data_IF_427423667329
#
_entry.id   IF_427423667329
#
_cell.length_a   1.000
_cell.length_b   1.000
_cell.length_c   1.000
_cell.angle_alpha   90.00
_cell.angle_beta   90.00
_cell.angle_gamma   90.00
#
_symmetry.space_group_name_H-M   'P 1'
#
loop_
_entity.id
_entity.type
_entity.pdbx_description
1 polymer ?
#
# COMPACT_ATOMS: atom_id res chain seq x y z
N UNK A 1 10.76 13.08 12.64
CA UNK A 1 9.58 14.14 12.52
C UNK A 1 9.01 13.89 13.72
N UNK A 2 8.92 15.08 14.79
CA UNK A 2 7.82 15.13 16.16
C UNK A 2 6.59 14.49 15.77
N UNK A 3 5.83 14.05 16.90
CA UNK A 3 4.25 12.97 16.42
C UNK A 3 3.48 14.21 17.16
N UNK A 4 2.57 14.64 16.86
CA UNK A 4 1.57 15.43 17.12
C UNK A 4 0.71 14.99 17.75
N UNK A 5 -0.23 13.84 17.90
CA UNK A 5 -0.63 13.09 18.76
C UNK A 5 -1.05 11.72 18.57
N UNK A 6 -1.94 11.05 19.39
CA UNK A 6 -2.22 9.98 19.07
C UNK A 6 -3.63 10.18 18.73
N UNK A 7 -4.03 9.12 17.47
CA UNK A 7 -5.29 8.96 16.78
C UNK A 7 -6.46 8.16 17.50
N UNK A 8 -7.64 8.44 18.12
CA UNK A 8 -8.23 7.46 18.82
C UNK A 8 -8.34 6.05 17.81
N UNK A 9 -8.55 5.10 18.52
CA UNK A 9 -9.07 3.57 17.70
C UNK A 9 -10.28 3.80 16.94
N UNK A 10 -11.67 4.41 17.81
CA UNK A 10 -12.57 4.26 17.29
C UNK A 10 -13.02 5.72 17.29
N UNK A 11 -13.81 6.32 16.11
CA UNK A 11 -14.37 7.65 15.45
C UNK A 11 -15.61 7.35 14.94
N UNK A 12 -16.43 8.28 15.08
CA UNK A 12 -17.89 8.34 14.60
C UNK A 12 -17.85 9.40 13.20
N UNK A 13 -18.46 8.99 12.21
CA UNK A 13 -18.59 10.00 11.25
C UNK A 13 -19.37 10.78 11.45
N UNK A 14 -19.50 11.88 10.58
CA UNK A 14 -21.23 12.74 10.48
C UNK A 14 -22.56 11.79 10.25
N UNK A 15 -22.39 10.85 9.55
CA UNK A 15 -23.96 9.98 9.85
C UNK A 15 -24.19 9.07 10.55
N UNK A 16 -23.32 8.97 12.12
CA UNK A 16 -23.09 8.35 13.07
C UNK A 16 -22.68 7.01 12.83
N UNK A 17 -21.60 6.64 12.09
CA UNK A 17 -21.03 5.04 11.24
C UNK A 17 -19.80 5.30 12.05
N UNK A 18 -19.61 4.11 13.02
CA UNK A 18 -18.32 4.06 13.67
C UNK A 18 -17.08 3.62 12.99
N UNK A 19 -15.90 4.24 12.43
CA UNK A 19 -14.87 4.47 11.86
C UNK A 19 -14.01 3.30 12.75
N UNK A 20 -13.50 2.28 12.16
CA UNK A 20 -12.10 1.56 13.19
C UNK A 20 -11.15 2.04 12.40
N UNK A 21 -10.01 2.30 12.91
CA UNK A 21 -8.70 3.33 12.48
C UNK A 21 -8.20 2.13 11.88
N UNK A 22 -7.54 1.00 12.94
CA UNK A 22 -6.98 -0.13 12.72
C UNK A 22 -7.29 -0.73 11.40
N UNK A 23 -8.54 -0.74 11.37
CA UNK A 23 -8.80 -1.75 9.98
C UNK A 23 -8.82 -1.33 8.61
N UNK A 24 -9.23 0.44 8.87
CA UNK A 24 -8.80 1.31 7.61
C UNK A 24 -7.10 1.13 7.47
N UNK A 25 -6.56 1.41 8.36
CA UNK A 25 -4.97 1.57 8.28
C UNK A 25 -4.33 0.34 7.69
N UNK A 26 -5.32 -1.16 8.17
CA UNK A 26 -4.51 -2.43 7.49
C UNK A 26 -5.11 -2.10 5.59
N UNK A 27 -5.60 -1.33 4.95
CA UNK A 27 -6.01 -1.63 3.65
C UNK A 27 -5.43 0.37 2.88
N UNK A 28 -5.31 1.24 3.68
CA UNK A 28 -5.01 2.50 3.35
C UNK A 28 -3.09 3.00 3.76
N UNK A 29 -2.77 3.71 3.31
CA UNK A 29 -2.25 5.21 4.13
C UNK A 29 -3.08 6.09 4.07
N UNK A 30 -3.83 6.37 5.98
CA UNK A 30 -4.57 7.19 5.89
C UNK A 30 -3.90 8.50 6.18
N UNK A 31 -4.38 9.44 6.31
CA UNK A 31 -4.34 10.90 5.72
C UNK A 31 -5.27 11.78 6.54
N UNK A 32 -5.08 12.05 7.82
CA UNK A 32 -5.77 13.27 8.14
C UNK A 32 -5.76 14.56 7.79
N UNK A 33 -6.99 15.15 7.41
CA UNK A 33 -7.20 16.38 7.07
C UNK A 33 -7.68 16.91 8.35
N UNK A 34 -7.20 18.20 8.68
CA UNK A 34 -8.39 19.00 9.62
C UNK A 34 -8.92 20.60 8.90
N UNK A 35 -10.22 21.11 9.14
CA UNK A 35 -10.43 22.13 8.52
C UNK A 35 -10.40 23.09 9.83
N UNK A 36 -10.24 24.22 9.72
CA UNK A 36 -9.71 25.36 10.47
C UNK A 36 -11.51 25.45 11.11
N UNK A 37 -12.41 25.68 10.60
CA UNK A 37 -13.51 25.79 11.19
C UNK A 37 -15.11 25.71 10.34
N UNK A 38 -15.83 25.26 10.38
CA UNK A 38 -17.41 25.56 8.90
C UNK A 38 -17.35 26.40 8.40
N UNK A 39 -17.34 27.73 8.63
CA UNK A 39 -17.22 29.07 8.20
C UNK A 39 -15.79 29.60 7.48
N UNK A 40 -15.05 28.79 7.71
CA UNK A 40 -13.12 28.78 6.69
C UNK A 40 -13.60 28.62 5.35
N UNK A 41 -13.18 30.10 4.84
CA UNK A 41 -13.22 30.09 3.04
C UNK A 41 -12.44 29.18 2.31
N UNK A 42 -11.36 29.43 3.31
CA UNK A 42 -9.76 28.66 2.74
C UNK A 42 -9.41 27.34 2.65
N UNK A 43 -10.04 26.40 3.50
CA UNK A 43 -9.63 24.90 4.16
C UNK A 43 -10.98 24.49 2.94
N UNK A 44 -11.56 24.68 2.60
CA UNK A 44 -12.45 23.48 1.90
C UNK A 44 -11.21 23.44 0.15
N UNK A 45 -10.78 24.16 0.17
CA UNK A 45 -10.11 24.55 -1.44
C UNK A 45 -8.98 23.43 -1.94
N UNK A 46 -8.49 23.16 -0.21
CA UNK A 46 -7.74 21.63 -0.15
C UNK A 46 -8.82 20.42 -0.95
N UNK A 47 -9.96 20.25 -0.71
CA UNK A 47 -10.15 19.04 -1.13
C UNK A 47 -10.71 19.15 -2.50
N UNK A 48 -11.20 20.34 -2.87
CA UNK A 48 -11.64 20.88 -4.72
C UNK A 48 -10.50 20.50 -5.40
N UNK A 49 -9.20 20.88 -4.83
CA UNK A 49 -7.86 20.88 -5.02
C UNK A 49 -7.40 18.85 -5.47
N UNK A 50 -7.67 18.14 -4.24
CA UNK A 50 -7.76 16.89 -4.43
C UNK A 50 -8.43 15.75 -5.57
N UNK A 51 -9.77 16.51 -5.54
CA UNK A 51 -10.48 16.59 -7.24
C UNK A 51 -9.83 16.57 -8.13
N UNK A 52 -9.79 17.70 -8.79
CA UNK A 52 -8.59 18.07 -9.83
C UNK A 52 -7.28 17.25 -9.84
N UNK A 53 -6.58 16.86 -8.94
CA UNK A 53 -5.37 16.40 -8.95
C UNK A 53 -5.37 14.94 -9.08
N UNK A 54 -6.79 13.97 -8.54
CA UNK A 54 -6.90 12.70 -9.05
C UNK A 54 -8.28 11.99 -8.33
N UNK A 55 -8.80 13.18 -7.46
CA UNK A 55 -10.27 11.73 -6.85
C UNK A 55 -11.10 12.08 -8.01
N UNK A 56 -11.45 13.37 -8.84
CA UNK A 56 -12.01 13.54 -9.65
C UNK A 56 -12.06 12.36 -11.56
N UNK A 57 -12.89 11.86 -11.58
CA UNK A 57 -12.39 10.84 -12.83
C UNK A 57 -11.99 11.91 -14.17
N UNK A 58 -13.13 13.23 -14.10
CA UNK A 58 -12.82 13.99 -15.50
C UNK A 58 -12.91 15.70 -14.64
N UNK A 59 -11.62 15.60 -14.06
CA UNK A 59 -11.32 16.78 -13.43
C UNK A 59 -11.56 18.17 -14.45
N UNK A 60 -11.92 19.51 -13.64
CA UNK A 60 -11.30 20.55 -14.97
C UNK A 60 -10.17 20.68 -15.46
N UNK A 61 -9.74 21.21 -16.86
CA UNK A 61 -8.29 21.40 -16.68
C UNK A 61 -7.41 22.73 -16.08
N UNK A 62 -8.28 23.83 -15.72
CA UNK A 62 -7.95 24.88 -14.81
C UNK A 62 -8.69 24.71 -13.53
N UNK A 63 -7.67 24.93 -12.59
CA UNK A 63 -8.21 25.18 -11.41
C UNK A 63 -7.45 26.67 -11.24
N UNK A 64 -8.26 27.58 -10.97
CA UNK A 64 -8.52 29.09 -10.54
C UNK A 64 -8.53 29.15 -9.08
N UNK A 65 -7.36 29.97 -8.26
CA UNK A 65 -7.49 29.86 -6.87
C UNK A 65 -8.53 31.12 -6.58
N UNK A 66 -9.52 31.12 -5.71
CA UNK A 66 -10.64 31.70 -5.87
C UNK A 66 -9.86 33.23 -4.87
N UNK A 67 -9.00 32.84 -4.21
CA UNK A 67 -8.34 34.13 -3.26
C UNK A 67 -7.46 34.76 -3.42
N UNK A 68 -6.42 34.42 -4.80
CA UNK A 68 -5.11 35.58 -4.71
C UNK A 68 -5.35 35.36 -6.54
N UNK A 69 -6.25 34.55 -7.55
CA UNK A 69 -6.70 34.74 -8.58
C UNK A 69 -5.50 33.71 -9.63
N UNK A 70 -4.40 33.18 -8.95
CA UNK A 70 -3.39 32.52 -9.49
C UNK A 70 -4.17 31.28 -9.71
N UNK A 71 -3.58 31.08 -11.33
CA UNK A 71 -3.69 29.40 -11.71
C UNK A 71 -3.20 28.81 -10.73
N UNK A 72 -3.75 27.69 -10.06
CA UNK A 72 -3.13 26.75 -9.40
C UNK A 72 -2.75 25.38 -9.93
N UNK A 73 -3.77 25.02 -11.21
CA UNK A 73 -3.46 23.52 -11.27
C UNK A 73 -4.13 23.61 -12.49
N UNK A 74 -2.49 23.26 -13.78
CA UNK A 74 -2.75 22.50 -14.68
C UNK A 74 -2.02 21.29 -14.57
N UNK A 75 -2.78 19.93 -14.03
CA UNK A 75 -2.44 18.99 -14.22
C UNK A 75 -2.01 18.33 -15.15
N UNK A 76 -0.83 17.82 -15.65
CA UNK A 76 -0.25 17.29 -16.78
C UNK A 76 -1.08 16.26 -16.90
N UNK A 77 -1.64 16.09 -18.31
CA UNK A 77 -2.63 14.92 -17.77
C UNK A 77 -1.92 13.46 -18.20
N UNK A 78 -0.69 13.30 -18.38
CA UNK A 78 0.37 12.39 -17.92
C UNK A 78 0.35 11.79 -16.20
N UNK A 79 0.38 12.74 -15.61
CA UNK A 79 0.46 12.70 -14.39
C UNK A 79 -0.95 12.64 -13.52
N UNK A 80 -2.39 12.41 -14.31
CA UNK A 80 -3.17 11.87 -13.85
C UNK A 80 -3.27 10.78 -13.05
N UNK A 81 -3.02 9.96 -14.04
CA UNK A 81 -3.06 8.29 -14.08
C UNK A 81 -2.39 7.88 -12.19
N UNK A 82 -1.20 8.60 -12.09
CA UNK A 82 -0.20 8.43 -11.09
C UNK A 82 -1.51 8.70 -9.89
N UNK A 83 -1.41 10.22 -9.75
CA UNK A 83 -2.29 11.11 -8.57
C UNK A 83 -3.18 10.23 -8.53
N UNK A 84 -4.07 9.84 -9.45
CA UNK A 84 -5.28 8.85 -9.44
C UNK A 84 -4.92 7.69 -8.13
N UNK A 85 -3.34 6.95 -8.71
CA UNK A 85 -3.26 6.06 -7.65
C UNK A 85 -2.77 6.23 -6.17
N UNK A 86 -2.26 7.14 -6.15
CA UNK A 86 -1.74 7.87 -5.42
C UNK A 86 -3.23 8.38 -4.37
N UNK A 87 -4.19 9.16 -4.64
CA UNK A 87 -5.10 9.38 -3.89
C UNK A 87 -6.47 8.60 -3.75
N UNK A 88 -6.65 7.56 -4.74
CA UNK A 88 -7.50 6.79 -4.72
C UNK A 88 -7.34 5.69 -4.09
N UNK A 89 -6.20 4.67 -4.62
CA UNK A 89 -5.74 3.25 -4.30
C UNK A 89 -4.55 3.11 -3.05
N UNK A 90 -3.63 4.35 -2.91
CA UNK A 90 -2.61 4.09 -1.70
C UNK A 90 -3.59 4.99 -0.44
N UNK A 91 -3.75 6.01 -0.89
CA UNK A 91 -4.24 7.20 0.33
C UNK A 91 -5.66 6.76 1.02
N UNK A 92 -6.47 6.91 1.80
CA UNK A 92 -7.66 7.12 2.73
C UNK A 92 -7.87 8.23 3.65
N UNK A 93 -8.87 9.13 3.56
CA UNK A 93 -8.59 10.45 3.96
C UNK A 93 -10.02 10.37 5.02
N UNK A 94 -9.81 11.22 6.08
CA UNK A 94 -10.32 11.49 7.68
C UNK A 94 -10.03 12.69 7.40
N UNK A 95 -11.61 13.39 7.28
CA UNK A 95 -11.58 14.73 7.56
C UNK A 95 -12.38 15.40 9.08
N UNK A 96 -11.40 16.29 9.46
CA UNK A 96 -11.77 16.82 10.89
C UNK A 96 -12.33 17.95 10.72
N UNK A 97 -13.74 18.52 11.04
CA UNK A 97 -14.01 19.93 10.60
C UNK A 97 -14.93 19.87 12.67
N UNK A 98 -14.67 21.29 12.95
CA UNK A 98 -15.31 21.80 14.08
C UNK A 98 -16.69 22.22 13.38
N UNK A 99 -17.66 22.59 14.73
CA UNK A 99 -19.00 23.55 14.27
C UNK A 99 -20.11 22.19 13.77
N UNK A 100 -21.28 22.97 13.66
CA UNK A 100 -22.36 22.07 13.70
C UNK A 100 -22.89 21.14 12.50
N UNK A 101 -23.33 20.31 12.56
CA UNK A 101 -23.25 19.02 11.53
C UNK A 101 -23.43 19.43 10.21
N UNK A 102 -24.97 20.41 10.20
CA UNK A 102 -25.25 20.78 9.22
C UNK A 102 -24.26 21.71 8.10
N UNK A 103 -23.37 22.82 9.07
CA UNK A 103 -22.26 23.17 8.02
C UNK A 103 -21.17 22.00 7.53
N UNK A 104 -20.76 21.23 8.54
CA UNK A 104 -19.96 19.96 8.30
C UNK A 104 -20.31 19.27 6.89
N UNK A 105 -21.74 19.19 6.98
CA UNK A 105 -22.40 18.42 5.77
C UNK A 105 -22.17 19.52 4.32
N UNK A 106 -22.55 20.59 4.72
CA UNK A 106 -22.75 21.92 3.84
C UNK A 106 -20.94 21.48 3.09
N UNK A 107 -20.12 21.64 3.45
CA UNK A 107 -18.60 21.91 3.25
C UNK A 107 -18.85 20.30 2.58
N UNK A 108 -19.00 19.03 2.80
CA UNK A 108 -18.72 17.82 1.82
C UNK A 108 -19.48 18.30 1.03
N UNK A 109 -20.74 18.46 0.62
CA UNK A 109 -21.00 18.79 -0.45
C UNK A 109 -20.69 19.66 -1.18
N UNK A 110 -20.34 20.70 -0.98
CA UNK A 110 -19.55 22.28 -1.82
C UNK A 110 -18.43 21.17 -2.55
N UNK A 111 -17.90 20.24 -1.88
CA UNK A 111 -16.58 19.88 -2.47
C UNK A 111 -16.47 18.37 -3.13
N UNK A 112 -17.93 18.08 -3.08
CA UNK A 112 -18.41 16.92 -4.48
C UNK A 112 -17.53 15.54 -3.19
N UNK A 113 -17.64 15.72 -2.22
CA UNK A 113 -16.80 15.11 -1.03
C UNK A 113 -17.97 13.60 -0.49
N UNK A 114 -19.31 14.00 -0.44
CA UNK A 114 -20.13 13.19 -0.48
C UNK A 114 -20.67 11.82 -1.09
N UNK A 115 -19.98 11.53 -2.41
CA UNK A 115 -19.84 10.44 -3.49
C UNK A 115 -18.67 9.24 -3.07
N UNK A 116 -17.99 10.09 -2.03
CA UNK A 116 -16.54 9.17 -1.58
C UNK A 116 -16.66 8.51 -0.16
N UNK A 117 -16.02 7.18 -0.01
CA UNK A 117 -16.45 6.94 1.35
C UNK A 117 -15.28 7.77 2.15
N UNK A 118 -15.12 8.79 2.19
CA UNK A 118 -14.34 9.24 3.41
C UNK A 118 -14.62 9.81 4.45
N UNK A 119 -14.49 9.39 5.31
CA UNK A 119 -15.56 9.92 6.75
C UNK A 119 -15.25 11.72 7.03
N UNK A 120 -15.98 12.54 7.59
CA UNK A 120 -16.43 13.31 7.85
C UNK A 120 -16.73 13.32 9.43
N UNK A 121 -15.67 13.90 10.10
CA UNK A 121 -15.95 14.04 11.72
C UNK A 121 -16.56 15.38 11.94
N UNK A 122 -17.49 15.63 12.97
CA UNK A 122 -17.85 16.51 13.55
C UNK A 122 -16.86 16.63 14.66
N UNK A 123 -16.30 17.58 15.16
CA UNK A 123 -15.83 18.11 16.47
C UNK A 123 -16.00 19.15 16.89
N UNK A 124 -16.93 19.37 17.16
CA UNK A 124 -18.16 20.37 17.89
C UNK A 124 -17.75 21.34 18.93
N UNK A 125 -17.22 20.18 19.92
CA UNK A 125 -16.46 20.89 20.97
C UNK A 125 -15.09 21.02 20.93
N UNK A 126 -14.27 20.30 19.95
CA UNK A 126 -13.29 20.48 19.99
C UNK A 126 -12.48 19.35 21.09
N UNK A 127 -12.92 18.45 21.12
CA UNK A 127 -12.02 17.64 21.91
C UNK A 127 -11.51 16.91 21.72
N UNK A 128 -11.46 16.53 19.89
CA UNK A 128 -10.68 15.45 19.69
C UNK A 128 -9.56 15.93 19.38
N UNK A 129 -9.69 17.14 18.64
CA UNK A 129 -8.59 18.20 18.53
C UNK A 129 -7.66 18.89 19.65
N UNK A 130 -8.15 18.84 20.59
CA UNK A 130 -8.05 18.97 22.06
C UNK A 130 -6.73 17.24 22.25
N UNK A 131 -7.51 16.86 21.87
CA UNK A 131 -6.82 14.93 22.30
C UNK A 131 -5.62 14.99 21.25
N UNK A 132 -5.87 15.13 20.26
CA UNK A 132 -4.37 14.87 19.30
C UNK A 132 -3.60 16.26 18.77
N UNK A 133 -3.60 17.64 19.48
CA UNK A 133 -2.58 18.48 19.96
C UNK A 133 -2.88 19.49 18.88
N UNK A 134 -4.33 19.54 18.34
CA UNK A 134 -4.28 20.44 17.39
C UNK A 134 -5.30 21.56 17.34
N UNK A 135 -5.79 21.62 18.70
CA UNK A 135 -6.34 22.83 18.76
C UNK A 135 -5.94 24.28 18.34
N UNK A 136 -6.10 25.16 17.94
CA UNK A 136 -5.80 26.28 17.70
C UNK A 136 -6.65 27.50 18.65
N UNK A 137 -7.71 27.58 18.97
CA UNK A 137 -8.12 28.40 19.69
C UNK A 137 -9.60 27.78 20.59
N UNK A 138 -10.52 28.86 20.91
CA UNK A 138 -11.66 28.03 21.81
C UNK A 138 -12.75 27.67 20.32
N UNK A 139 -12.30 27.82 19.14
CA UNK A 139 -13.24 27.48 18.25
C UNK A 139 -13.03 27.15 16.98
N UNK A 140 -11.71 26.66 17.30
CA UNK A 140 -11.13 26.65 15.75
C UNK A 140 -9.50 25.41 15.71
N UNK A 141 -10.23 24.54 14.94
CA UNK A 141 -8.60 23.58 14.39
C UNK A 141 -7.55 24.17 13.71
N UNK A 142 -6.67 23.72 14.40
CA UNK A 142 -5.11 24.26 13.19
C UNK A 142 -5.57 23.47 11.84
N UNK A 143 -5.40 24.30 10.62
CA UNK A 143 -5.38 23.28 9.56
C UNK A 143 -3.82 22.29 9.56
N UNK A 144 -4.77 21.26 9.12
CA UNK A 144 -3.01 19.94 9.11
C UNK A 144 -3.53 19.39 8.31
N UNK A 145 -2.27 18.35 7.83
CA UNK A 145 -2.46 17.25 7.14
C UNK A 145 -1.49 16.26 7.90
N UNK A 146 -1.87 15.08 7.69
CA UNK A 146 -0.77 14.20 8.46
C UNK A 146 -1.25 12.69 8.21
N UNK A 147 0.34 12.22 8.33
CA UNK A 147 -0.01 10.75 8.55
C UNK A 147 -0.78 9.67 9.51
N UNK A 148 -1.19 8.82 9.97
CA UNK A 148 -1.68 8.02 10.83
C UNK A 148 -1.22 6.79 10.71
N UNK A 149 0.06 6.27 11.68
CA UNK A 149 0.47 5.38 11.67
C UNK A 149 -0.41 3.95 11.84
N UNK A 150 -0.49 3.09 11.12
CA UNK A 150 -1.62 1.84 11.67
C UNK A 150 -0.92 0.97 13.11
N UNK A 151 0.08 1.28 13.42
CA UNK A 151 0.50 0.08 14.52
C UNK A 151 0.46 0.96 15.97
N UNK A 152 0.75 2.25 15.56
CA UNK A 152 0.49 3.08 17.19
C UNK A 152 -0.92 4.30 17.16
N UNK A 153 -1.42 4.22 15.62
CA UNK A 153 -1.99 5.49 15.17
C UNK A 153 -1.70 6.89 15.81
N UNK A 154 0.09 6.71 15.62
CA UNK A 154 0.69 8.13 15.94
C UNK A 154 0.55 9.05 14.37
N UNK A 155 0.08 10.61 14.88
CA UNK A 155 -0.12 11.32 13.69
C UNK A 155 1.49 11.98 13.42
N UNK A 156 1.69 11.32 12.24
CA UNK A 156 3.14 12.46 11.59
C UNK A 156 2.53 13.58 10.67
N UNK A 157 3.17 14.69 11.14
CA UNK A 157 2.87 15.81 10.22
C UNK A 157 3.53 16.17 8.52
N UNK A 158 2.45 16.25 7.52
CA UNK A 158 2.85 16.52 6.52
C UNK A 158 2.97 18.33 6.10
N UNK A 159 1.45 18.81 6.30
CA UNK A 159 1.89 20.07 6.52
C UNK A 159 1.20 20.52 7.62
N UNK A 160 1.57 22.13 8.06
CA UNK A 160 0.83 22.34 8.99
C UNK A 160 0.24 24.06 8.16
N UNK A 161 -0.70 24.56 8.87
CA UNK A 161 -1.53 25.69 7.93
C UNK A 161 -1.62 25.33 6.67
N UNK A 162 -2.89 26.32 6.76
CA UNK A 162 -2.98 26.63 5.22
C UNK A 162 -3.50 28.48 5.25
N UNK A 163 -3.15 29.20 4.16
CA UNK A 163 -3.68 30.19 2.91
C UNK A 163 -3.58 30.13 1.59
N UNK A 164 -4.24 31.05 1.61
CA UNK A 164 -4.42 32.03 0.17
C UNK A 164 -3.25 31.04 -0.98
N UNK A 165 -3.18 30.33 -2.03
CA UNK A 165 -2.12 29.68 -3.04
C UNK A 165 -1.02 29.19 -2.37
N UNK A 166 -1.60 28.71 -1.09
CA UNK A 166 -0.61 27.62 -0.13
C UNK A 166 -1.50 26.39 0.81
N UNK A 167 -2.25 25.82 0.08
CA UNK A 167 -3.01 24.79 0.68
C UNK A 167 -2.44 23.14 1.07
N UNK A 168 -1.25 22.97 0.68
CA UNK A 168 -0.76 21.84 1.10
C UNK A 168 -0.92 20.50 0.22
N UNK A 169 -1.34 20.34 -0.69
CA UNK A 169 -1.68 19.31 -1.27
C UNK A 169 -0.31 18.88 -2.15
N UNK A 170 0.45 19.99 -1.65
CA UNK A 170 2.07 19.67 -3.33
C UNK A 170 2.84 18.91 -1.98
N UNK A 171 2.64 19.12 -1.26
CA UNK A 171 3.82 17.92 0.22
C UNK A 171 2.73 16.90 0.05
N UNK A 172 1.59 16.84 0.31
CA UNK A 172 0.59 15.74 0.55
C UNK A 172 1.24 15.30 -0.76
N UNK A 173 1.27 15.19 -2.02
CA UNK A 173 1.42 14.15 -3.07
C UNK A 173 3.28 13.73 -3.05
N UNK A 174 4.18 15.01 -3.00
CA UNK A 174 5.40 14.76 -2.67
C UNK A 174 5.26 13.75 -1.35
N UNK A 175 4.56 13.80 -0.17
CA UNK A 175 4.71 12.46 0.64
C UNK A 175 4.51 11.37 0.13
N UNK A 176 2.76 11.46 -0.53
CA UNK A 176 2.70 9.44 -0.96
C UNK A 176 3.23 8.95 -1.95
N UNK A 177 3.91 10.10 -2.37
CA UNK A 177 4.92 10.03 -3.76
C UNK A 177 6.19 9.21 -3.09
N UNK A 178 6.95 9.68 -2.17
CA UNK A 178 8.23 9.17 -1.29
C UNK A 178 7.72 8.00 -0.96
N UNK A 179 6.49 7.75 0.04
CA UNK A 179 6.11 6.71 0.43
C UNK A 179 6.05 5.35 -0.48
N UNK A 180 5.42 5.45 -1.86
CA UNK A 180 5.07 4.62 -2.51
C UNK A 180 6.53 4.10 -3.26
N UNK A 181 7.26 4.84 -3.67
CA UNK A 181 8.78 4.92 -4.01
C UNK A 181 9.54 4.05 -2.70
N UNK A 182 9.37 4.17 -1.28
CA UNK A 182 10.15 3.41 -0.51
C UNK A 182 9.52 1.66 -0.34
N UNK A 183 8.55 1.75 -0.92
CA UNK A 183 7.57 0.40 -0.70
C UNK A 183 8.27 -0.01 -1.94
N UNK A 184 7.67 0.06 -2.97
CA UNK A 184 8.94 -0.29 -4.08
C UNK A 184 10.16 -0.62 -3.98
N UNK A 185 10.78 0.30 -3.44
CA UNK A 185 11.93 -0.26 -3.12
C UNK A 185 12.99 -1.25 -2.50
N UNK A 186 11.86 -1.63 -1.06
CA UNK A 186 11.49 -2.43 -0.56
C UNK A 186 11.49 -3.59 -1.29
N UNK A 187 9.93 -3.83 -2.29
CA UNK A 187 9.75 -4.96 -3.00
C UNK A 187 10.75 -4.86 -3.37
N UNK A 188 11.30 -4.49 -4.52
CA UNK A 188 12.68 -4.75 -5.40
C UNK A 188 13.70 -5.38 -4.52
N UNK A 189 14.43 -5.06 -3.32
CA UNK A 189 14.67 -5.80 -2.43
C UNK A 189 14.92 -7.11 -2.09
N UNK A 190 13.52 -7.61 -1.75
CA UNK A 190 12.78 -8.63 -2.02
C UNK A 190 13.02 -9.36 -3.21
N UNK A 191 12.37 -8.85 -4.34
CA UNK A 191 12.77 -9.69 -5.69
C UNK A 191 14.31 -10.20 -5.50
N UNK A 192 15.05 -9.69 -5.01
CA UNK A 192 16.96 -9.07 -5.68
C UNK A 192 17.48 -10.82 -4.41
N UNK A 193 16.57 -10.82 -3.29
CA UNK A 193 16.85 -11.78 -1.99
C UNK A 193 16.24 -13.02 -2.79
N UNK A 194 15.04 -13.52 -3.36
CA UNK A 194 14.70 -14.59 -3.53
C UNK A 194 15.51 -15.08 -4.78
N UNK A 195 15.95 -14.34 -5.68
CA UNK A 195 16.51 -14.59 -7.00
C UNK A 195 17.86 -15.13 -6.73
N UNK A 196 18.70 -14.78 -5.59
CA UNK A 196 19.61 -14.89 -5.19
C UNK A 196 19.82 -16.25 -4.84
N UNK A 197 18.58 -16.84 -4.22
CA UNK A 197 18.30 -18.30 -3.76
C UNK A 197 17.96 -19.22 -4.76
N UNK A 198 17.82 -18.88 -6.19
CA UNK A 198 17.11 -19.32 -7.59
C UNK A 198 18.30 -20.81 -7.82
N UNK A 199 20.19 -20.56 -7.68
CA UNK A 199 20.91 -21.30 -8.42
C UNK A 199 21.03 -21.89 -7.32
N UNK A 200 21.20 -21.80 -5.52
CA UNK A 200 21.26 -22.58 -4.71
C UNK A 200 19.73 -23.39 -4.26
N UNK A 201 18.79 -23.08 -4.71
CA UNK A 201 17.62 -23.95 -4.85
C UNK A 201 17.50 -25.13 -6.09
N UNK A 202 18.04 -24.69 -7.10
CA UNK A 202 18.02 -25.23 -8.05
C UNK A 202 19.13 -26.72 -8.27
N UNK A 203 20.56 -26.30 -7.47
CA UNK A 203 21.13 -27.61 -7.45
C UNK A 203 20.56 -28.36 -6.53
N UNK A 204 19.84 -28.26 -5.30
CA UNK A 204 19.28 -28.73 -4.04
C UNK A 204 18.25 -29.62 -5.01
N UNK A 205 17.23 -29.46 -5.72
CA UNK A 205 16.50 -29.94 -6.64
C UNK A 205 16.80 -30.75 -7.55
N UNK A 206 18.13 -30.07 -8.32
CA UNK A 206 18.56 -31.36 -9.26
C UNK A 206 19.46 -32.47 -8.81
N UNK A 207 19.63 -32.24 -7.72
CA UNK A 207 20.52 -33.30 -6.87
C UNK A 207 19.46 -34.30 -6.32
N UNK A 208 18.62 -33.97 -5.62
CA UNK A 208 17.00 -34.93 -5.35
C UNK A 208 16.59 -35.55 -6.55
N UNK A 209 16.24 -34.56 -7.71
CA UNK A 209 15.88 -35.71 -8.51
C UNK A 209 16.75 -36.71 -9.42
N UNK A 210 18.18 -36.49 -9.35
CA UNK A 210 19.00 -37.20 -9.68
C UNK A 210 19.69 -38.80 -8.95
N UNK A 211 19.16 -38.81 -7.99
CA UNK A 211 19.39 -39.63 -6.91
C UNK A 211 18.08 -40.44 -6.71
N UNK A 212 17.16 -39.50 -7.28
CA UNK A 212 15.92 -40.25 -7.27
C UNK A 212 15.68 -40.92 -8.35
N UNK A 213 16.24 -40.67 -9.89
CA UNK A 213 16.06 -41.02 -10.91
C UNK A 213 16.96 -42.75 -11.54
N UNK A 214 17.87 -43.13 -10.28
CA UNK A 214 18.86 -44.16 -9.91
C UNK A 214 17.69 -45.01 -9.27
N UNK A 215 16.66 -44.59 -8.32
CA UNK A 215 16.36 -45.96 -7.82
C UNK A 215 14.81 -46.15 -8.79
N UNK A 216 14.47 -45.06 -9.04
CA UNK A 216 13.31 -44.93 -10.29
C UNK A 216 13.85 -46.03 -11.35
N UNK A 217 14.56 -46.84 -11.67
CA UNK A 217 14.91 -47.77 -12.39
C UNK A 217 14.07 -49.17 -12.17
N UNK A 218 13.90 -49.11 -10.47
CA UNK A 218 13.87 -50.07 -9.86
C UNK A 218 11.96 -50.50 -9.63
N UNK A 219 11.29 -49.46 -9.87
CA UNK A 219 10.25 -49.20 -9.42
C UNK A 219 9.19 -48.85 -10.11
N UNK A 220 8.73 -49.23 -11.27
CA UNK A 220 8.46 -48.67 -12.63
C UNK A 220 6.85 -49.22 -12.59
N UNK A 221 6.25 -49.85 -11.46
CA UNK A 221 5.33 -50.58 -11.45
C UNK A 221 4.03 -49.82 -9.94
N UNK A 222 3.75 -48.38 -10.19
CA UNK A 222 2.46 -47.93 -9.69
C UNK A 222 2.40 -46.36 -9.79
N UNK A 223 1.85 -45.99 -10.82
CA UNK A 223 1.89 -44.93 -10.91
C UNK A 223 0.93 -44.00 -10.78
N UNK A 224 -0.20 -43.26 -10.14
CA UNK A 224 -0.47 -42.22 -9.42
C UNK A 224 -0.10 -41.29 -10.43
N UNK A 225 -0.93 -40.23 -11.28
CA UNK A 225 -0.61 -39.36 -12.18
C UNK A 225 -0.20 -38.14 -11.69
N UNK A 226 1.21 -37.90 -11.61
CA UNK A 226 1.76 -36.91 -11.45
C UNK A 226 1.19 -35.22 -11.12
N UNK A 227 0.44 -35.24 -11.88
CA UNK A 227 -0.63 -34.24 -12.68
C UNK A 227 -1.32 -34.15 -11.11
N UNK A 228 -1.90 -35.07 -10.63
CA UNK A 228 -2.51 -35.23 -9.28
C UNK A 228 -2.15 -35.01 -8.17
N UNK A 229 -0.99 -35.32 -8.16
CA UNK A 229 0.04 -35.28 -6.75
C UNK A 229 0.60 -33.63 -6.93
N UNK A 230 0.62 -32.95 -8.32
CA UNK A 230 0.68 -31.42 -8.41
C UNK A 230 -0.31 -30.29 -7.26
N UNK A 231 -1.90 -31.22 -7.89
CA UNK A 231 -2.41 -30.34 -6.93
C UNK A 231 -2.30 -30.41 -5.78
N UNK A 232 -2.22 -31.06 -5.18
CA UNK A 232 -2.22 -31.59 -3.98
C UNK A 232 -1.37 -30.22 -3.51
N UNK A 233 0.22 -30.51 -3.47
CA UNK A 233 1.02 -29.14 -3.41
C UNK A 233 0.28 -27.70 -3.79
N UNK A 234 -0.24 -27.91 -4.77
CA UNK A 234 -0.97 -26.13 -4.74
C UNK A 234 -1.99 -25.73 -4.10
N UNK A 235 -2.92 -26.32 -3.04
CA UNK A 235 -3.80 -26.25 -2.21
C UNK A 235 -2.90 -26.34 -0.88
N UNK A 236 -1.64 -26.23 -0.55
CA UNK A 236 -1.01 -26.62 0.76
C UNK A 236 -0.75 -24.86 0.53
N UNK A 237 -1.54 -24.55 1.88
CA UNK A 237 -0.56 -22.94 2.54
C UNK A 237 0.82 -23.07 2.45
N UNK A 238 1.37 -21.90 2.35
CA UNK A 238 2.85 -21.87 2.14
C UNK A 238 3.97 -22.33 3.52
N UNK A 239 3.22 -21.73 4.43
CA UNK A 239 3.44 -21.99 5.68
C UNK A 239 3.58 -23.32 6.21
N UNK A 240 2.86 -24.27 5.17
CA UNK A 240 3.11 -25.80 5.74
C UNK A 240 3.42 -26.49 4.74
N UNK A 241 4.02 -25.75 3.71
CA UNK A 241 4.60 -26.13 2.57
C UNK A 241 5.86 -27.31 2.66
N UNK A 242 6.85 -26.35 3.61
CA UNK A 242 7.97 -27.15 4.28
C UNK A 242 7.70 -28.37 5.27
N UNK A 243 6.92 -28.16 5.95
CA UNK A 243 6.84 -29.48 6.91
C UNK A 243 6.15 -30.82 6.15
N UNK A 244 5.50 -30.27 5.11
CA UNK A 244 4.79 -31.48 4.31
C UNK A 244 5.77 -31.68 3.30
N UNK A 245 6.75 -30.97 2.77
CA UNK A 245 7.43 -31.91 1.51
C UNK A 245 8.84 -32.78 2.31
N UNK A 246 9.46 -31.92 3.47
CA UNK A 246 9.79 -32.83 4.25
C UNK A 246 9.63 -34.33 5.07
N UNK A 247 8.41 -34.57 5.49
CA UNK A 247 7.81 -35.56 5.63
C UNK A 247 7.51 -36.24 4.66
N UNK A 248 7.25 -36.36 3.29
CA UNK A 248 6.98 -36.68 2.23
C UNK A 248 8.08 -37.71 1.75
N UNK A 249 7.94 -38.75 1.19
CA UNK A 249 9.01 -39.76 0.36
C UNK A 249 9.71 -38.92 -0.51
N UNK A 250 10.45 -39.30 -0.55
CA UNK A 250 11.99 -38.84 -1.78
C UNK A 250 11.12 -38.03 -3.32
N UNK A 251 10.30 -38.76 -3.94
CA UNK A 251 9.85 -38.93 -4.86
C UNK A 251 8.76 -37.54 -5.06
N UNK A 252 7.96 -37.52 -3.90
CA UNK A 252 6.74 -36.52 -3.25
C UNK A 252 8.21 -35.03 -3.12
N UNK A 253 8.72 -35.36 -2.14
CA UNK A 253 10.20 -34.22 -1.96
C UNK A 253 10.14 -33.54 -3.62
N UNK A 254 10.72 -34.44 -4.34
CA UNK A 254 10.94 -33.88 -5.67
C UNK A 254 9.85 -32.84 -6.25
N UNK A 255 8.75 -33.37 -6.34
CA UNK A 255 7.13 -32.91 -6.78
C UNK A 255 7.20 -31.50 -6.02
N UNK A 256 7.28 -31.35 -4.64
CA UNK A 256 7.23 -30.21 -3.81
C UNK A 256 8.18 -29.15 -3.95
N UNK A 257 9.63 -29.81 -4.35
CA UNK A 257 10.51 -28.84 -4.54
C UNK A 257 10.35 -27.76 -5.87
N UNK A 258 9.93 -28.64 -7.25
CA UNK A 258 9.36 -27.91 -8.36
C UNK A 258 8.35 -26.98 -7.96
N UNK A 259 7.38 -27.27 -7.19
CA UNK A 259 6.13 -26.31 -6.70
C UNK A 259 6.80 -25.24 -6.14
N UNK A 260 7.68 -25.31 -4.80
CA UNK A 260 7.72 -24.06 -4.49
C UNK A 260 8.52 -23.26 -5.44
N UNK A 261 9.61 -23.74 -6.10
CA UNK A 261 10.33 -22.98 -7.38
C UNK A 261 9.24 -22.46 -8.14
N UNK A 262 8.30 -23.33 -8.59
CA UNK A 262 7.24 -22.15 -9.40
C UNK A 262 6.40 -21.00 -8.97
N UNK A 263 5.92 -21.49 -7.82
CA UNK A 263 5.70 -20.67 -6.39
C UNK A 263 6.45 -19.19 -6.48
N UNK A 264 7.90 -19.42 -6.27
CA UNK A 264 8.72 -18.15 -6.11
C UNK A 264 9.28 -17.62 -7.24
N UNK A 265 8.91 -18.00 -8.16
CA UNK A 265 9.00 -17.62 -9.62
C UNK A 265 7.74 -16.67 -9.89
N UNK A 266 6.58 -17.18 -10.01
CA UNK A 266 4.98 -16.86 -9.67
C UNK A 266 5.25 -15.47 -9.06
N UNK A 267 5.85 -15.55 -7.70
CA UNK A 267 5.48 -14.55 -6.77
C UNK A 267 6.65 -13.55 -6.89
N UNK A 268 7.63 -13.79 -7.32
CA UNK A 268 8.52 -12.60 -8.25
C UNK A 268 7.79 -11.85 -9.59
N UNK A 269 7.50 -12.67 -10.47
CA UNK A 269 6.68 -12.12 -11.35
C UNK A 269 5.90 -11.16 -10.98
N UNK A 270 4.64 -11.59 -10.14
CA UNK A 270 3.36 -10.62 -9.46
C UNK A 270 4.05 -9.62 -8.82
N UNK A 271 5.25 -9.64 -8.04
CA UNK A 271 5.64 -8.35 -7.34
C UNK A 271 6.08 -7.04 -8.08
N UNK A 272 7.09 -7.78 -9.40
CA UNK A 272 7.49 -7.07 -10.62
C UNK A 272 6.87 -6.47 -11.11
N UNK A 273 5.61 -7.18 -11.94
CA UNK A 273 4.34 -6.78 -12.79
C UNK A 273 3.34 -5.61 -12.02
N UNK A 274 3.83 -5.61 -10.36
CA UNK A 274 3.03 -4.44 -9.69
C UNK A 274 3.90 -2.87 -9.14
N UNK A 275 4.54 -3.13 -9.59
CA UNK A 275 5.55 -1.90 -9.71
C UNK A 275 5.18 -0.98 -10.95
N UNK A 276 5.04 0.55 -10.52
CA UNK A 276 4.69 1.38 -11.46
C UNK A 276 5.88 2.44 -11.35
N UNK A 277 7.06 1.99 -10.86
CA UNK A 277 8.26 3.32 -11.02
C UNK A 277 9.46 2.39 -12.03
N UNK A 278 9.78 3.05 -12.14
CA UNK A 278 11.10 2.22 -13.00
C UNK A 278 12.16 1.73 -12.16
N UNK A 279 12.55 0.47 -11.74
CA UNK A 279 13.92 -0.02 -10.57
C UNK A 279 15.07 0.71 -10.55
N UNK A 280 15.32 1.19 -11.39
CA UNK A 280 16.84 1.63 -12.13
C UNK A 280 16.85 2.98 -11.49
N UNK A 281 15.99 3.67 -10.95
CA UNK A 281 16.51 5.04 -10.54
C UNK A 281 16.27 4.40 -8.70
N UNK A 282 16.46 3.42 -8.44
CA UNK A 282 16.80 3.20 -6.63
C UNK A 282 18.04 3.49 -6.05
N UNK A 283 18.77 4.31 -7.38
CA UNK A 283 20.59 4.65 -6.95
C UNK A 283 20.49 5.97 -7.19
N UNK A 284 19.45 7.10 -7.36
CA UNK A 284 19.75 8.17 -6.92
C UNK A 284 18.84 8.96 -7.23
N UNK A 285 18.95 10.43 -6.27
CA UNK A 285 18.34 11.31 -6.10
C UNK A 285 16.83 11.61 -6.35
N UNK A 286 16.18 11.82 -4.99
CA UNK A 286 14.70 11.56 -4.48
C UNK A 286 13.90 12.74 -5.31
N UNK A 287 14.49 13.41 -5.84
CA UNK A 287 13.90 14.63 -6.08
C UNK A 287 13.71 14.92 -7.86
N UNK A 288 13.80 13.85 -8.93
CA UNK A 288 13.39 13.49 -9.95
C UNK A 288 11.87 13.00 -10.16
N UNK A 289 11.14 13.18 -10.98
CA UNK A 289 10.20 12.49 -11.26
C UNK A 289 10.61 11.79 -12.06
N UNK A 290 11.06 10.29 -11.87
CA UNK A 290 11.70 9.56 -13.01
C UNK A 290 10.14 8.64 -13.68
N UNK A 291 10.38 8.18 -14.52
CA UNK A 291 9.23 7.76 -15.62
C UNK A 291 8.29 6.33 -15.20
N UNK A 292 7.10 7.15 -14.97
CA UNK A 292 6.17 6.35 -14.20
C UNK A 292 5.93 5.46 -15.91
N UNK A 293 5.42 4.02 -15.36
CA UNK A 293 5.66 2.64 -15.71
C UNK A 293 4.03 2.32 -15.54
N UNK A 294 2.95 3.33 -15.48
CA UNK A 294 1.59 2.83 -15.56
C UNK A 294 1.45 1.75 -16.54
N UNK A 295 1.05 0.70 -16.79
CA UNK A 295 0.32 -0.30 -17.76
C UNK A 295 -1.16 0.23 -18.30
N UNK A 296 -1.01 0.61 -19.45
CA UNK A 296 -1.92 1.17 -20.13
C UNK A 296 -3.02 -0.03 -20.16
N UNK A 297 -3.16 -1.41 -19.71
CA UNK A 297 -3.85 -2.34 -19.89
C UNK A 297 -3.94 -2.81 -18.38
N UNK A 298 -2.93 -2.95 -17.63
CA UNK A 298 -3.00 -3.83 -16.01
C UNK A 298 -3.25 -2.49 -15.19
N UNK A 299 -4.28 -2.82 -14.72
CA UNK A 299 -4.64 -2.00 -13.48
C UNK A 299 -3.57 -2.12 -11.93
N UNK A 300 -3.18 -0.90 -11.81
CA UNK A 300 -1.81 -0.74 -10.62
C UNK A 300 -2.83 -1.09 -9.42
N UNK A 301 -1.92 -1.09 -8.67
CA UNK A 301 -2.56 -2.13 -7.28
C UNK A 301 -1.97 -0.77 -6.03
N UNK A 302 -2.69 -1.07 -5.15
CA UNK A 302 -2.64 0.09 -4.11
C UNK A 302 -0.82 -0.98 -3.46
N UNK A 303 -0.36 0.63 -2.46
CA UNK A 303 0.84 0.10 -1.71
C UNK A 303 0.79 -0.90 -1.05
N UNK A 304 -0.79 -0.99 -0.10
CA UNK A 304 -0.66 -1.84 0.33
C UNK A 304 -1.12 -3.32 0.15
N UNK A 305 -1.82 -3.99 -1.35
CA UNK A 305 -1.99 -5.02 -1.91
C UNK A 305 -0.03 -5.47 -2.48
N UNK A 306 0.62 -4.66 -2.61
CA UNK A 306 1.92 -4.34 -2.84
C UNK A 306 2.61 -5.04 -1.64
N UNK A 307 2.25 -4.75 -0.42
CA UNK A 307 2.87 -5.29 0.49
C UNK A 307 2.64 -6.85 1.37
N UNK A 308 1.35 -6.77 0.57
CA UNK A 308 0.86 -8.59 0.72
C UNK A 308 1.28 -9.11 -0.56
N UNK A 309 1.61 -8.70 -1.95
CA UNK A 309 2.81 -9.62 -2.62
C UNK A 309 3.77 -9.82 -2.36
N UNK A 310 4.73 -8.90 -1.54
CA UNK A 310 5.86 -9.10 -0.65
C UNK A 310 5.56 -10.02 0.19
N UNK A 311 4.93 -9.62 1.66
CA UNK A 311 5.02 -10.87 2.34
C UNK A 311 4.48 -12.06 1.94
N UNK A 312 3.64 -12.38 0.85
CA UNK A 312 4.19 -13.51 0.31
C UNK A 312 5.06 -14.55 -0.22
N UNK A 313 5.91 -13.23 -1.53
CA UNK A 313 6.93 -13.54 -1.59
C UNK A 313 8.29 -14.17 -0.18
N UNK A 314 7.86 -13.25 0.70
CA UNK A 314 8.83 -13.65 1.97
C UNK A 314 8.85 -14.97 2.62
N UNK A 315 7.60 -15.40 2.71
CA UNK A 315 7.20 -16.53 2.95
C UNK A 315 8.10 -17.78 2.09
N UNK A 316 8.03 -17.50 0.98
CA UNK A 316 8.07 -18.72 0.09
C UNK A 316 9.85 -18.56 0.25
N UNK A 317 10.67 -17.46 0.33
CA UNK A 317 11.79 -16.86 -0.13
C UNK A 317 12.51 -17.83 1.42
N UNK A 318 11.77 -17.64 2.22
CA UNK A 318 12.16 -18.67 3.79
C UNK A 318 12.39 -19.43 3.75
N UNK A 319 11.00 -20.33 3.24
CA UNK A 319 11.30 -21.67 2.91
C UNK A 319 12.04 -22.52 2.08
N UNK A 320 12.70 -21.68 0.96
CA UNK A 320 13.89 -21.88 0.42
C UNK A 320 14.82 -21.96 0.82
N UNK A 321 15.15 -20.81 1.48
CA UNK A 321 16.69 -20.47 2.59
C UNK A 321 16.51 -21.42 3.37
N UNK A 322 15.62 -22.23 4.03
CA UNK A 322 15.52 -23.03 5.31
C UNK A 322 16.23 -24.56 4.26
N UNK A 323 15.66 -24.61 3.30
CA UNK A 323 15.43 -26.27 2.31
C UNK A 323 16.69 -26.05 1.71
N UNK A 324 17.79 -25.05 1.42
CA UNK A 324 18.91 -24.88 0.99
C UNK A 324 19.37 -25.12 2.02
N UNK A 325 19.25 -24.33 3.45
CA UNK A 325 19.96 -24.55 4.44
C UNK A 325 20.18 -25.93 5.32
N UNK A 326 19.24 -26.89 4.67
CA UNK A 326 18.78 -27.97 5.19
C UNK A 326 19.52 -29.13 4.56
N UNK A 327 20.34 -28.61 3.24
CA UNK A 327 20.75 -29.51 2.08
C UNK A 327 21.83 -30.94 2.73
N UNK A 328 22.20 -30.92 3.93
CA UNK A 328 23.22 -32.19 4.64
C UNK A 328 22.00 -33.33 4.95
N UNK A 329 21.27 -32.60 5.67
CA UNK A 329 20.17 -33.22 6.55
C UNK A 329 18.91 -34.15 5.46
N UNK A 330 18.49 -33.51 4.23
CA UNK A 330 17.92 -33.72 3.16
C UNK A 330 18.77 -34.98 2.07
N UNK A 331 19.57 -35.19 2.07
CA UNK A 331 20.87 -36.15 1.44
C UNK A 331 20.41 -37.54 1.92
N UNK A 332 20.58 -37.62 3.41
CA UNK A 332 20.57 -39.06 4.03
C UNK A 332 18.98 -39.45 4.23
#
# INVERSE_FOLDING_TARGET
MSVTGIFPEVVVDLDGHPIHIKELAKLHVLILITLKAGWCPVCPQLLQILNIYGLQNEPPEIFQDPFNRSIIAKVPPEDLPFNRLLLKSDAYFIIICPGPADEVRRIQELCNFSKYPYPFIVDEDLSLASHIGLRMSRTEILPFIGHIYPETRMIFPINWGRGPGIYGHDKLLKYLYGYRIRVEKKAFEHVSKAKELEIPFKKVTDTILSIGNLENRTFQKQIFPIELFAQVFEYIESREMMKTVMATCRQWRAIGFDIISMRMRQAVNDVLESLVTDPQINRGDVNKIYKIILPADKKAISVHELDLRIKDLDIITEIIWRLVAQTPVIME
#
